data_IF_868872742484
#
_entry.id   IF_868872742484
#
_cell.length_a   1.000
_cell.length_b   1.000
_cell.length_c   1.000
_cell.angle_alpha   90.00
_cell.angle_beta   90.00
_cell.angle_gamma   90.00
#
_symmetry.space_group_name_H-M   'P 1'
#
loop_
_entity.id
_entity.type
_entity.pdbx_description
1 polymer ?
#
# COMPACT_ATOMS: atom_id res chain seq x y z
N UNK A 1 9.46 -8.16 3.36
CA UNK A 1 10.11 -6.55 3.45
C UNK A 1 11.13 -6.76 4.24
N UNK A 2 12.35 -6.14 4.00
CA UNK A 2 13.73 -6.58 4.53
C UNK A 2 13.56 -5.51 5.58
N UNK A 3 14.32 -5.92 6.56
CA UNK A 3 14.47 -4.92 7.96
C UNK A 3 15.26 -3.75 7.12
N UNK A 4 15.01 -2.91 7.89
CA UNK A 4 15.65 -1.21 7.74
C UNK A 4 17.08 -1.51 8.06
N UNK A 5 17.87 -2.49 8.16
CA UNK A 5 19.23 -2.43 8.62
C UNK A 5 20.15 -3.17 7.05
N UNK A 6 21.47 -2.07 7.82
CA UNK A 6 22.76 -2.32 6.96
C UNK A 6 22.97 -3.76 7.01
N UNK A 7 23.09 -4.74 6.02
CA UNK A 7 23.27 -6.06 6.40
C UNK A 7 24.40 -6.61 4.72
N UNK A 8 24.93 -7.43 5.00
CA UNK A 8 25.82 -7.77 3.56
C UNK A 8 24.95 -8.96 3.11
N UNK A 9 25.15 -8.83 2.00
CA UNK A 9 24.06 -9.69 1.04
C UNK A 9 25.08 -10.50 0.12
N UNK A 10 24.67 -11.79 -0.01
CA UNK A 10 26.01 -12.63 -1.24
C UNK A 10 24.99 -12.36 -2.48
N UNK A 11 25.96 -12.08 -3.11
CA UNK A 11 25.43 -11.67 -5.13
C UNK A 11 25.12 -13.11 -5.48
N UNK A 12 25.05 -14.14 -5.18
CA UNK A 12 24.41 -15.57 -5.53
C UNK A 12 22.64 -15.65 -5.10
N UNK A 13 22.73 -14.71 -4.22
CA UNK A 13 21.02 -15.07 -3.50
C UNK A 13 20.30 -13.87 -4.07
N UNK A 14 20.67 -12.93 -4.99
CA UNK A 14 20.18 -11.69 -5.89
C UNK A 14 19.93 -12.44 -6.88
N UNK A 15 20.54 -13.86 -7.36
CA UNK A 15 19.40 -14.19 -8.59
C UNK A 15 18.47 -14.84 -8.72
N UNK A 16 17.94 -15.24 -7.75
CA UNK A 16 16.70 -15.57 -7.20
C UNK A 16 15.52 -14.40 -7.31
N UNK A 17 15.81 -13.11 -7.07
CA UNK A 17 14.95 -12.05 -7.02
C UNK A 17 15.24 -10.70 -8.24
N UNK A 18 16.34 -11.30 -8.50
CA UNK A 18 16.42 -10.53 -9.90
C UNK A 18 16.83 -10.76 -11.08
N UNK A 19 16.59 -9.90 -12.31
CA UNK A 19 16.99 -10.61 -13.55
C UNK A 19 17.82 -9.51 -13.89
N UNK A 20 19.56 -9.84 -14.33
CA UNK A 20 20.85 -9.55 -14.05
C UNK A 20 20.86 -8.97 -15.89
N UNK A 21 20.26 -9.90 -16.49
CA UNK A 21 20.43 -9.30 -18.40
C UNK A 21 20.11 -7.85 -18.34
N UNK A 22 18.63 -7.39 -17.47
CA UNK A 22 17.98 -6.13 -17.84
C UNK A 22 17.96 -5.27 -16.21
N UNK A 23 18.78 -6.00 -15.60
CA UNK A 23 19.27 -5.46 -14.30
C UNK A 23 17.94 -4.35 -13.52
N UNK A 24 16.72 -5.43 -13.50
CA UNK A 24 15.32 -5.19 -13.35
C UNK A 24 15.49 -6.25 -11.75
N UNK A 25 14.55 -5.84 -10.90
CA UNK A 25 13.96 -6.52 -9.65
C UNK A 25 12.86 -7.76 -10.19
N UNK A 26 12.74 -8.97 -10.01
CA UNK A 26 10.96 -9.43 -10.61
C UNK A 26 9.95 -8.96 -9.55
N UNK A 27 10.01 -8.57 -8.32
CA UNK A 27 9.41 -7.73 -7.63
C UNK A 27 9.31 -6.20 -7.78
N UNK A 28 8.49 -5.85 -8.71
CA UNK A 28 8.75 -4.42 -8.70
C UNK A 28 7.39 -3.63 -7.88
N UNK A 29 7.61 -3.32 -6.61
CA UNK A 29 6.63 -3.04 -5.72
C UNK A 29 5.87 -1.81 -6.64
N UNK A 30 6.93 -0.63 -6.79
CA UNK A 30 6.13 0.69 -7.45
C UNK A 30 5.11 0.69 -8.57
N UNK A 31 5.38 -0.63 -9.15
CA UNK A 31 4.15 -0.83 -9.98
C UNK A 31 2.70 -1.22 -9.89
N UNK A 32 2.64 -1.27 -8.64
CA UNK A 32 1.52 -1.81 -7.72
C UNK A 32 1.21 -0.13 -6.96
N UNK A 33 1.88 0.54 -7.03
CA UNK A 33 1.28 2.38 -6.40
C UNK A 33 0.78 3.07 -7.84
N UNK A 34 1.35 2.76 -8.78
CA UNK A 34 0.38 3.33 -10.44
C UNK A 34 -0.83 3.49 -10.51
N UNK A 35 -2.00 2.25 -10.04
CA UNK A 35 -3.12 2.51 -9.79
C UNK A 35 -3.09 3.91 -8.84
N UNK A 36 -2.91 4.17 -7.59
CA UNK A 36 -3.43 4.97 -7.03
C UNK A 36 -2.70 6.24 -7.38
N UNK A 37 -1.62 6.35 -8.26
CA UNK A 37 -1.34 7.30 -8.90
C UNK A 37 -1.95 8.09 -9.94
N UNK A 38 -2.70 6.95 -10.81
CA UNK A 38 -3.40 7.39 -11.67
C UNK A 38 -4.71 8.28 -11.39
N UNK A 39 -5.08 7.60 -10.13
CA UNK A 39 -5.91 8.07 -9.27
C UNK A 39 -5.90 9.62 -9.46
N UNK A 40 -4.91 10.04 -8.35
CA UNK A 40 -4.90 11.34 -7.72
C UNK A 40 -4.37 12.06 -9.10
N UNK A 41 -3.76 11.89 -9.81
CA UNK A 41 -3.76 12.86 -11.36
C UNK A 41 -4.84 13.17 -12.24
N UNK A 42 -6.36 12.20 -11.82
CA UNK A 42 -7.53 12.37 -12.46
C UNK A 42 -7.73 12.27 -13.85
N UNK A 43 -6.94 11.07 -13.76
CA UNK A 43 -6.94 9.97 -15.01
C UNK A 43 -8.15 9.32 -16.15
N UNK A 44 -8.73 9.38 -16.74
CA UNK A 44 -9.90 9.11 -17.65
C UNK A 44 -9.21 7.72 -17.82
N UNK A 45 -9.51 7.18 -17.36
CA UNK A 45 -9.59 5.55 -17.45
C UNK A 45 -10.61 4.48 -16.78
N UNK A 46 -11.12 3.62 -17.69
CA UNK A 46 -11.82 2.72 -16.85
C UNK A 46 -11.19 1.82 -16.10
N UNK A 47 -11.48 2.16 -14.54
CA UNK A 47 -11.15 1.39 -13.58
C UNK A 47 -11.78 0.10 -13.15
N UNK A 48 -11.41 -1.49 -13.45
CA UNK A 48 -12.16 -2.45 -12.92
C UNK A 48 -12.21 -2.70 -11.63
N UNK A 49 -13.48 -2.47 -10.87
CA UNK A 49 -13.85 -2.34 -9.53
C UNK A 49 -14.28 -3.82 -9.38
N UNK A 50 -13.44 -4.72 -9.95
CA UNK A 50 -13.94 -6.34 -9.61
C UNK A 50 -13.78 -6.50 -8.03
N UNK A 51 -12.95 -5.97 -7.04
CA UNK A 51 -12.93 -6.21 -5.92
C UNK A 51 -13.78 -4.89 -5.12
N UNK A 52 -14.79 -5.39 -4.83
CA UNK A 52 -15.75 -4.17 -4.12
C UNK A 52 -15.26 -4.46 -2.76
N UNK A 53 -14.64 -4.40 -2.17
CA UNK A 53 -14.46 -4.16 -0.87
C UNK A 53 -15.17 -3.07 -0.70
N UNK A 54 -16.30 -2.99 0.38
CA UNK A 54 -17.20 -1.99 0.76
C UNK A 54 -16.06 -1.06 1.30
N UNK A 55 -16.40 0.24 0.82
CA UNK A 55 -15.46 1.64 1.53
C UNK A 55 -16.44 1.66 2.69
N UNK A 56 -15.83 1.11 4.09
CA UNK A 56 -16.83 1.50 5.07
C UNK A 56 -16.68 2.64 5.39
N UNK A 57 -17.44 3.54 5.30
CA UNK A 57 -17.64 5.11 5.75
C UNK A 57 -16.58 5.31 7.04
N UNK A 58 -15.38 5.68 7.24
CA UNK A 58 -15.14 5.75 8.74
C UNK A 58 -15.76 6.77 10.00
N UNK A 59 -16.82 6.29 10.42
CA UNK A 59 -17.57 6.59 11.31
C UNK A 59 -16.73 7.16 12.57
N UNK A 60 -16.77 8.64 12.64
CA UNK A 60 -15.97 8.97 13.66
C UNK A 60 -16.84 8.45 14.86
N UNK A 61 -16.57 8.16 16.00
CA UNK A 61 -16.71 7.99 17.23
C UNK A 61 -17.43 8.92 17.64
N UNK A 62 -18.04 10.04 17.62
CA UNK A 62 -18.47 11.22 18.80
C UNK A 62 -19.13 10.50 20.01
N UNK A 63 -18.40 11.11 21.32
CA UNK A 63 -18.30 10.28 21.92
C UNK A 63 -19.73 10.75 22.06
N UNK A 64 -20.90 10.26 23.20
CA UNK A 64 -21.98 10.33 23.01
C UNK A 64 -22.29 11.15 24.68
N UNK A 65 -22.61 12.68 24.21
CA UNK A 65 -22.34 13.64 25.48
C UNK A 65 -23.27 13.33 26.92
N UNK A 66 -24.41 11.93 26.49
CA UNK A 66 -24.36 11.66 28.11
C UNK A 66 -23.22 10.97 28.84
N UNK A 67 -22.05 10.59 28.75
CA UNK A 67 -21.37 10.12 29.52
C UNK A 67 -20.66 10.91 30.26
N UNK A 68 -20.40 12.61 29.60
CA UNK A 68 -19.68 13.64 30.26
C UNK A 68 -20.70 14.12 31.68
N UNK A 69 -22.55 13.95 31.14
CA UNK A 69 -22.94 14.81 32.51
C UNK A 69 -22.66 13.07 34.10
N UNK A 70 -22.64 12.36 33.65
CA UNK A 70 -22.79 10.81 34.70
C UNK A 70 -21.28 11.28 35.69
N UNK A 71 -20.21 11.95 35.07
CA UNK A 71 -18.87 12.48 36.06
C UNK A 71 -18.84 13.64 36.74
N UNK A 72 -20.03 14.69 36.86
CA UNK A 72 -19.68 15.30 37.76
C UNK A 72 -20.90 15.41 38.27
#
# INVERSE_FOLDING_TARGET
MRRRALVFQPVVQLRDETDFVHRIPKEQWWLKLRPLMKILAKYKTSYDISDSGQLEHVVLNRPKESEAMAAI
#
